data_IF_908499254668
#
_entry.id   IF_908499254668
#
_cell.length_a   1.000
_cell.length_b   1.000
_cell.length_c   1.000
_cell.angle_alpha   90.00
_cell.angle_beta   90.00
_cell.angle_gamma   90.00
#
_symmetry.space_group_name_H-M   'P 1'
#
loop_
_entity.id
_entity.type
_entity.pdbx_description
1 polymer ?
#
# COMPACT_ATOMS: atom_id res chain seq x y z
N UNK A 1 -2.64 37.76 -32.05
CA UNK A 1 -4.26 38.64 -31.85
C UNK A 1 -5.21 37.76 -31.91
N UNK A 2 -5.57 36.45 -32.17
CA UNK A 2 -6.24 35.56 -31.76
C UNK A 2 -6.46 35.37 -30.35
N UNK A 3 -5.27 35.23 -29.45
CA UNK A 3 -5.27 35.17 -28.03
C UNK A 3 -5.81 35.93 -27.46
N UNK A 4 -5.56 37.36 -27.66
CA UNK A 4 -6.33 38.47 -26.93
C UNK A 4 -7.41 38.41 -26.94
N UNK A 5 -7.96 37.92 -28.46
CA UNK A 5 -9.89 38.07 -28.72
C UNK A 5 -10.42 36.57 -28.18
N UNK A 6 -9.45 35.60 -27.31
CA UNK A 6 -10.13 34.55 -26.61
C UNK A 6 -10.37 34.89 -25.29
N UNK A 7 -9.19 36.11 -24.78
CA UNK A 7 -9.18 36.97 -23.55
C UNK A 7 -10.32 37.72 -22.84
N UNK A 8 -10.64 38.80 -24.59
CA UNK A 8 -12.11 39.53 -24.70
C UNK A 8 -13.63 38.98 -24.77
N UNK A 9 -13.46 37.53 -24.89
CA UNK A 9 -14.74 37.09 -24.77
C UNK A 9 -15.18 36.22 -23.51
N UNK A 10 -14.06 35.82 -23.19
CA UNK A 10 -14.21 35.14 -21.84
C UNK A 10 -14.27 36.38 -20.56
N UNK A 11 -13.63 37.52 -20.67
CA UNK A 11 -13.89 38.31 -19.89
C UNK A 11 -15.47 39.16 -19.58
N UNK A 12 -16.20 38.78 -20.84
CA UNK A 12 -17.30 39.39 -21.09
C UNK A 12 -19.04 38.41 -20.73
N UNK A 13 -18.07 37.04 -20.29
CA UNK A 13 -19.51 35.87 -19.67
C UNK A 13 -18.98 36.12 -18.66
N UNK A 14 -18.16 36.77 -17.96
CA UNK A 14 -18.05 37.22 -16.57
C UNK A 14 -19.02 38.18 -15.78
N UNK A 15 -19.71 38.73 -16.72
CA UNK A 15 -20.29 39.82 -16.30
C UNK A 15 -21.88 39.85 -16.12
N UNK A 16 -22.28 38.45 -16.03
CA UNK A 16 -23.30 38.20 -16.01
C UNK A 16 -24.31 37.36 -15.10
N UNK A 17 -23.62 37.23 -14.05
CA UNK A 17 -23.89 36.46 -12.50
C UNK A 17 -23.83 37.16 -11.59
N UNK A 18 -24.11 38.37 -11.35
CA UNK A 18 -24.26 39.32 -9.88
C UNK A 18 -25.26 39.71 -9.82
N UNK A 19 -26.39 39.35 -9.87
CA UNK A 19 -27.58 40.41 -8.96
C UNK A 19 -28.69 38.82 -8.33
N UNK A 20 -28.67 38.20 -7.09
CA UNK A 20 -29.46 37.98 -6.39
C UNK A 20 -28.78 37.73 -4.94
N UNK A 21 -28.49 38.65 -4.48
CA UNK A 21 -28.75 38.91 -2.56
C UNK A 21 -30.48 39.66 -2.69
N UNK A 22 -31.41 38.86 -2.50
CA UNK A 22 -32.85 39.23 -2.42
C UNK A 22 -32.40 38.93 -0.86
N UNK A 23 -32.71 39.20 0.35
CA UNK A 23 -33.27 39.34 1.78
C UNK A 23 -34.88 39.02 1.70
N UNK A 24 -35.32 37.68 2.63
CA UNK A 24 -36.57 37.24 3.00
C UNK A 24 -36.15 36.36 3.68
N UNK A 25 -37.09 36.33 4.57
CA UNK A 25 -37.39 36.60 6.30
C UNK A 25 -36.87 35.24 6.88
N UNK A 26 -37.11 35.23 8.43
CA UNK A 26 -36.91 34.03 9.29
C UNK A 26 -37.93 33.21 9.01
N UNK A 27 -37.98 31.81 8.89
CA UNK A 27 -39.09 30.88 8.75
C UNK A 27 -39.36 30.53 10.19
N UNK A 28 -40.49 30.69 10.30
CA UNK A 28 -41.19 30.22 11.77
C UNK A 28 -41.29 28.93 12.07
N UNK A 29 -41.10 28.46 13.22
CA UNK A 29 -40.50 27.19 13.33
C UNK A 29 -42.11 26.28 13.57
N UNK A 30 -41.70 25.34 12.13
CA UNK A 30 -42.48 24.15 11.94
C UNK A 30 -42.11 23.02 12.93
N UNK A 31 -43.03 22.33 13.55
CA UNK A 31 -42.46 20.74 14.58
C UNK A 31 -41.64 19.99 13.50
N UNK A 32 -40.48 19.37 14.21
CA UNK A 32 -39.59 18.25 13.54
C UNK A 32 -40.22 17.54 13.34
N UNK A 33 -39.82 16.50 12.26
CA UNK A 33 -40.26 15.54 11.29
C UNK A 33 -40.01 14.46 12.56
N UNK A 34 -40.56 13.33 12.93
CA UNK A 34 -40.07 12.32 13.68
C UNK A 34 -39.12 11.97 12.86
N UNK A 35 -38.01 11.86 13.42
CA UNK A 35 -36.99 10.85 12.38
C UNK A 35 -37.54 9.58 12.31
N UNK A 36 -37.04 8.76 11.23
CA UNK A 36 -37.42 7.62 10.56
C UNK A 36 -36.15 6.65 11.69
N UNK A 37 -36.92 5.45 11.90
CA UNK A 37 -35.71 4.67 12.70
C UNK A 37 -34.17 4.67 12.00
N UNK A 38 -33.06 4.88 12.37
CA UNK A 38 -31.67 4.66 11.28
C UNK A 38 -31.69 2.99 11.29
N UNK A 39 -31.50 3.04 10.72
CA UNK A 39 -31.49 1.62 9.61
C UNK A 39 -29.73 0.91 10.23
N UNK A 40 -29.45 0.40 10.86
CA UNK A 40 -28.21 -0.61 11.34
C UNK A 40 -27.16 -0.77 10.40
N UNK A 41 -26.17 0.30 10.52
CA UNK A 41 -25.37 0.48 9.94
C UNK A 41 -24.45 -1.11 9.76
N UNK A 42 -24.73 -1.51 8.10
CA UNK A 42 -24.05 -3.17 8.17
C UNK A 42 -22.51 -2.50 8.46
N UNK A 43 -21.95 -3.70 9.15
CA UNK A 43 -20.25 -3.70 9.53
C UNK A 43 -19.66 -3.69 8.22
N UNK A 44 -19.27 -2.06 8.12
CA UNK A 44 -18.20 -1.98 6.63
C UNK A 44 -16.98 -2.97 7.23
N UNK A 45 -16.89 -3.88 6.65
CA UNK A 45 -15.58 -4.59 6.46
C UNK A 45 -14.37 -3.73 5.67
N UNK A 46 -13.38 -3.76 6.74
CA UNK A 46 -12.18 -3.14 6.09
C UNK A 46 -11.69 -3.89 5.11
N UNK A 47 -11.23 -2.96 4.46
CA UNK A 47 -10.87 -3.19 2.96
C UNK A 47 -10.05 -3.96 2.50
N UNK A 48 -9.12 -4.52 3.78
CA UNK A 48 -7.78 -5.56 4.15
C UNK A 48 -6.48 -4.43 2.96
N UNK A 49 -5.17 -5.11 3.20
CA UNK A 49 -4.33 -4.37 3.09
C UNK A 49 -3.96 -4.19 1.19
N UNK A 50 -3.30 -3.61 1.00
CA UNK A 50 -3.38 -3.12 -0.72
C UNK A 50 -2.34 -4.17 -0.96
N UNK A 51 -1.60 -4.97 0.19
CA UNK A 51 -0.25 -5.77 -0.34
C UNK A 51 -0.17 -6.66 0.78
N UNK A 52 0.46 -7.90 0.48
CA UNK A 52 1.37 -8.61 1.80
C UNK A 52 2.53 -8.71 1.09
N UNK A 53 2.62 -7.66 2.45
CA UNK A 53 4.86 -7.76 2.24
C UNK A 53 5.41 -8.40 2.67
N UNK A 54 6.97 -9.12 1.88
CA UNK A 54 7.22 -10.49 2.60
C UNK A 54 8.66 -9.74 1.98
N UNK A 55 9.15 -9.63 3.07
CA UNK A 55 11.03 -9.27 3.10
C UNK A 55 11.60 -10.63 3.21
N UNK A 56 13.22 -10.42 2.61
CA UNK A 56 13.94 -11.23 2.94
C UNK A 56 15.87 -10.26 2.91
N UNK A 57 16.53 -10.97 4.11
CA UNK A 57 17.91 -10.31 3.62
C UNK A 57 18.46 -11.40 3.31
N UNK A 58 18.62 -11.30 1.71
CA UNK A 58 19.90 -12.04 1.20
C UNK A 58 21.46 -11.70 1.18
N UNK A 59 22.30 -13.06 0.53
CA UNK A 59 23.63 -12.61 0.31
C UNK A 59 23.69 -12.64 -1.36
N UNK A 60 22.86 -11.56 -2.06
CA UNK A 60 22.88 -10.95 -3.12
C UNK A 60 24.31 -11.22 -4.05
N UNK A 61 25.01 -10.76 -3.40
CA UNK A 61 26.85 -10.71 -3.37
C UNK A 61 27.72 -11.15 -2.32
N UNK A 62 28.82 -11.56 -2.84
CA UNK A 62 29.99 -11.83 -1.68
C UNK A 62 29.86 -13.55 -1.92
N UNK A 63 30.70 -14.30 -0.86
CA UNK A 63 30.65 -15.55 -1.05
C UNK A 63 29.66 -16.63 -1.04
N UNK A 64 28.76 -16.12 -0.98
CA UNK A 64 27.39 -16.67 -0.85
C UNK A 64 26.24 -16.56 -1.78
N UNK A 65 27.28 -15.51 -2.81
CA UNK A 65 25.85 -15.01 -3.82
C UNK A 65 24.71 -15.72 -4.76
N UNK A 66 25.35 -17.22 -4.74
CA UNK A 66 25.21 -18.04 -5.86
C UNK A 66 23.85 -18.47 -5.21
N UNK A 67 23.57 -18.71 -3.96
CA UNK A 67 22.23 -19.28 -3.44
C UNK A 67 21.16 -17.94 -3.35
N UNK A 68 22.06 -16.94 -3.03
CA UNK A 68 21.09 -15.78 -2.92
C UNK A 68 20.02 -15.31 -4.18
N UNK A 69 21.16 -15.68 -5.23
CA UNK A 69 20.79 -15.06 -6.33
C UNK A 69 19.81 -16.34 -6.67
N UNK A 70 20.07 -17.64 -6.46
CA UNK A 70 18.93 -18.52 -7.15
C UNK A 70 17.65 -18.42 -6.19
N UNK A 71 17.55 -18.46 -4.93
CA UNK A 71 16.59 -18.74 -4.08
C UNK A 71 15.73 -17.28 -4.27
N UNK A 72 16.42 -16.19 -4.51
CA UNK A 72 15.38 -15.01 -4.24
C UNK A 72 14.39 -14.74 -6.12
N UNK A 73 15.71 -15.39 -6.78
CA UNK A 73 14.66 -15.87 -8.19
C UNK A 73 13.72 -16.54 -8.58
N UNK A 74 13.97 -17.47 -7.60
CA UNK A 74 12.65 -18.56 -7.30
C UNK A 74 11.18 -18.24 -6.81
N UNK A 75 11.82 -17.15 -5.48
CA UNK A 75 10.60 -16.80 -4.86
C UNK A 75 9.96 -15.82 -5.86
N UNK A 76 10.47 -15.03 -6.36
CA UNK A 76 10.02 -13.81 -6.83
C UNK A 76 9.51 -14.48 -8.23
N UNK A 77 9.61 -15.82 -9.08
CA UNK A 77 8.79 -16.62 -10.20
C UNK A 77 7.38 -16.70 -9.32
N UNK A 78 7.60 -17.59 -7.95
CA UNK A 78 6.28 -17.73 -7.32
C UNK A 78 5.32 -16.31 -6.98
N UNK A 79 6.44 -15.27 -6.69
CA UNK A 79 5.49 -14.21 -6.09
C UNK A 79 4.98 -13.81 -7.40
N UNK A 80 5.44 -13.77 -8.80
CA UNK A 80 4.88 -13.31 -10.32
C UNK A 80 3.60 -14.31 -10.66
N UNK A 81 3.83 -15.31 -10.37
CA UNK A 81 2.85 -16.27 -10.37
C UNK A 81 1.44 -16.58 -9.32
N UNK A 82 1.66 -16.38 -8.39
CA UNK A 82 0.50 -15.68 -7.30
C UNK A 82 -0.02 -14.13 -8.41
N UNK A 83 0.90 -13.17 -8.20
CA UNK A 83 0.31 -12.27 -8.60
C UNK A 83 -0.32 -12.31 -10.06
N UNK A 84 -0.46 -12.84 -11.16
CA UNK A 84 -0.87 -13.18 -12.02
C UNK A 84 -1.87 -14.28 -12.06
N UNK A 85 -2.09 -14.49 -10.83
CA UNK A 85 -3.43 -15.62 -10.48
C UNK A 85 -4.59 -14.09 -9.21
N UNK A 86 -4.18 -12.94 -9.46
CA UNK A 86 -4.95 -12.08 -8.30
C UNK A 86 -4.47 -12.04 -7.45
N UNK A 87 -3.41 -12.40 -6.89
CA UNK A 87 -3.05 -13.03 -5.51
C UNK A 87 -3.44 -13.72 -4.34
N UNK A 88 -2.96 -13.76 -3.10
CA UNK A 88 -3.15 -14.75 -2.16
C UNK A 88 -4.88 -14.70 -1.44
N UNK A 89 -5.85 -15.45 -1.85
CA UNK A 89 -6.97 -15.20 -1.10
C UNK A 89 -6.80 -15.07 0.59
N UNK A 90 -7.65 -14.01 0.90
CA UNK A 90 -7.44 -14.01 2.35
C UNK A 90 -9.13 -14.07 2.83
N UNK A 91 -9.13 -14.73 3.76
CA UNK A 91 -10.86 -15.13 4.14
C UNK A 91 -11.55 -14.18 5.19
N UNK A 92 -10.69 -13.34 5.79
CA UNK A 92 -10.86 -12.01 6.91
C UNK A 92 -11.28 -10.97 5.55
N UNK A 93 -11.11 -10.50 4.84
CA UNK A 93 -10.96 -9.76 3.47
C UNK A 93 -11.60 -10.03 2.62
N UNK A 94 -12.39 -11.59 2.36
CA UNK A 94 -13.05 -12.29 1.19
C UNK A 94 -12.50 -11.80 -0.10
N UNK A 95 -11.42 -11.40 -0.42
CA UNK A 95 -10.71 -10.92 -1.70
C UNK A 95 -9.11 -11.38 -1.37
N UNK A 96 -8.75 -11.53 -2.23
CA UNK A 96 -7.46 -11.94 -3.09
C UNK A 96 -6.79 -10.40 -2.86
N UNK A 97 -5.52 -10.53 -2.52
CA UNK A 97 -4.51 -9.56 -1.91
C UNK A 97 -3.43 -9.71 -2.35
N UNK A 98 -2.52 -9.15 -3.52
CA UNK A 98 -1.43 -9.03 -4.56
C UNK A 98 -0.23 -9.36 -3.57
N UNK A 99 1.08 -10.14 -3.35
CA UNK A 99 2.34 -9.97 -2.64
C UNK A 99 3.33 -9.24 -3.54
N UNK A 100 4.27 -8.70 -2.22
CA UNK A 100 4.72 -7.74 -2.84
C UNK A 100 5.96 -8.34 -2.13
N UNK A 101 7.41 -8.28 -2.71
CA UNK A 101 8.37 -8.68 -2.29
C UNK A 101 9.65 -7.92 -2.23
N UNK A 102 10.26 -8.02 -1.10
CA UNK A 102 10.88 -6.98 -1.16
C UNK A 102 12.27 -7.65 -0.53
N UNK A 103 13.76 -7.89 -1.24
CA UNK A 103 14.75 -8.16 -0.75
C UNK A 103 15.94 -7.11 -0.58
N UNK A 104 16.64 -7.49 0.48
CA UNK A 104 17.39 -6.49 0.66
C UNK A 104 19.23 -7.40 0.66
N UNK A 105 20.30 -6.58 0.11
CA UNK A 105 21.60 -7.83 -0.02
C UNK A 105 22.40 -6.94 1.49
N UNK A 106 22.57 -8.32 2.10
CA UNK A 106 23.29 -8.66 3.27
C UNK A 106 24.91 -8.76 2.89
N UNK A 107 25.31 -8.72 1.52
CA UNK A 107 26.35 -9.20 0.85
C UNK A 107 27.63 -10.33 1.57
N UNK A 108 26.71 -11.45 2.27
CA UNK A 108 27.19 -12.80 2.79
C UNK A 108 27.72 -12.34 3.45
N UNK A 109 27.85 -10.63 4.45
CA UNK A 109 28.14 -10.31 5.87
C UNK A 109 27.46 -10.71 7.26
N UNK A 110 27.24 -11.62 7.84
CA UNK A 110 27.02 -12.25 9.10
C UNK A 110 26.45 -10.97 9.99
N UNK A 111 27.25 -9.81 10.05
CA UNK A 111 27.30 -8.26 11.08
C UNK A 111 25.54 -7.61 10.57
N UNK A 112 25.48 -7.96 9.05
CA UNK A 112 24.48 -7.24 7.92
C UNK A 112 23.08 -7.59 8.05
N UNK A 113 23.10 -9.10 7.90
CA UNK A 113 21.86 -10.01 8.16
C UNK A 113 20.70 -9.76 8.96
N UNK A 114 21.11 -9.63 10.23
CA UNK A 114 20.01 -9.54 11.57
C UNK A 114 19.43 -7.57 11.41
N UNK A 115 20.37 -7.10 11.10
CA UNK A 115 20.02 -5.46 11.55
C UNK A 115 19.22 -4.85 9.98
N UNK A 116 19.59 -5.52 8.75
CA UNK A 116 18.80 -5.76 7.70
C UNK A 116 17.40 -6.10 8.15
N UNK A 117 17.36 -7.23 8.71
CA UNK A 117 15.67 -7.75 8.72
C UNK A 117 15.43 -6.91 9.80
N UNK A 118 15.93 -6.51 10.91
CA UNK A 118 15.48 -5.23 11.69
C UNK A 118 14.91 -4.12 10.65
N UNK A 119 15.20 -3.90 9.43
CA UNK A 119 14.91 -2.75 8.96
C UNK A 119 13.35 -3.17 7.90
N UNK A 120 13.99 -4.21 7.35
CA UNK A 120 12.29 -4.83 7.17
C UNK A 120 11.52 -4.71 7.85
N UNK A 121 11.30 -5.22 9.24
CA UNK A 121 10.68 -5.38 10.55
C UNK A 121 9.91 -3.94 10.67
N UNK A 122 10.79 -3.06 11.05
CA UNK A 122 10.66 -1.66 11.63
C UNK A 122 10.43 -0.52 10.52
N UNK A 123 11.04 -0.57 9.58
CA UNK A 123 11.17 0.11 8.00
C UNK A 123 9.93 -0.19 7.52
N UNK A 124 9.98 -1.33 7.04
CA UNK A 124 9.48 -1.12 5.45
C UNK A 124 7.66 -1.94 6.03
N UNK A 125 7.87 -2.57 6.83
CA UNK A 125 6.62 -2.73 7.46
C UNK A 125 6.66 -3.87 7.13
N UNK A 126 7.24 -5.05 6.97
CA UNK A 126 6.82 -6.54 6.20
C UNK A 126 5.88 -7.16 6.80
N UNK A 127 4.88 -8.11 6.46
CA UNK A 127 4.25 -9.09 7.04
C UNK A 127 4.46 -9.81 7.40
N UNK A 128 5.79 -10.66 6.89
CA UNK A 128 6.78 -11.53 7.11
C UNK A 128 8.15 -11.50 6.34
N UNK A 129 8.93 -12.26 7.10
CA UNK A 129 10.18 -12.66 6.97
C UNK A 129 10.42 -14.02 6.21
N UNK A 130 10.81 -13.92 4.93
CA UNK A 130 10.93 -15.28 4.38
C UNK A 130 12.78 -15.51 4.07
N UNK A 131 12.95 -16.82 4.04
CA UNK A 131 14.35 -17.32 4.55
C UNK A 131 14.67 -17.63 3.40
N UNK A 132 16.06 -17.82 2.56
CA UNK A 132 16.59 -17.97 1.37
C UNK A 132 17.77 -19.11 2.21
N UNK A 133 17.96 -20.36 1.58
CA UNK A 133 19.09 -21.06 1.35
C UNK A 133 19.97 -20.19 1.70
N UNK A 134 20.81 -20.45 2.77
CA UNK A 134 22.36 -19.59 3.23
C UNK A 134 22.89 -20.68 4.12
N UNK A 135 24.19 -20.00 4.75
CA UNK A 135 25.17 -20.36 5.83
C UNK A 135 24.38 -20.15 7.01
N UNK A 136 24.66 -21.07 8.35
CA UNK A 136 23.82 -20.70 9.51
C UNK A 136 24.50 -19.51 10.04
N UNK A 137 25.80 -18.77 9.09
CA UNK A 137 26.19 -17.46 9.97
C UNK A 137 25.35 -16.33 9.28
N UNK A 138 24.75 -16.58 8.58
CA UNK A 138 23.63 -15.25 7.64
C UNK A 138 22.63 -15.74 7.86
N UNK A 139 21.81 -16.81 8.46
CA UNK A 139 20.55 -17.10 8.90
C UNK A 139 20.27 -16.82 10.27
N UNK A 140 20.99 -17.16 10.85
CA UNK A 140 21.01 -17.17 12.70
C UNK A 140 21.11 -15.49 13.15
N UNK A 141 21.71 -14.76 12.66
CA UNK A 141 20.79 -13.13 12.85
C UNK A 141 19.70 -12.46 12.58
N UNK A 142 19.30 -13.64 11.36
CA UNK A 142 17.64 -13.02 11.08
C UNK A 142 16.60 -13.29 11.76
N UNK A 143 17.14 -14.53 12.30
CA UNK A 143 16.06 -15.61 12.86
C UNK A 143 16.08 -14.92 14.67
N UNK A 144 17.04 -13.95 15.06
CA UNK A 144 17.34 -13.43 16.14
C UNK A 144 16.31 -12.69 16.40
N UNK A 145 15.54 -11.84 15.64
CA UNK A 145 15.08 -10.77 15.23
C UNK A 145 13.82 -10.36 14.77
N UNK A 146 13.35 -11.85 14.09
CA UNK A 146 12.02 -12.38 13.79
C UNK A 146 10.98 -12.66 14.82
#
# INVERSE_FOLDING_TARGET
MKRIHLLLVVALIAVLVVSACGSEPEPTTAPEPTAAPEQPAEPETEAGPEYIVIGTSAPMTGMFAGFGQGCTFGAQAAVDDINAQGGIYVKEFDRKIPVKYIVVDNESDPGKSGPLAEDLILRDKVDMLYSVDSSPSIHIPIAEVA
#
